data_IF_429942164562
#
_entry.id   IF_429942164562
#
_cell.length_a   1.000
_cell.length_b   1.000
_cell.length_c   1.000
_cell.angle_alpha   90.00
_cell.angle_beta   90.00
_cell.angle_gamma   90.00
#
_symmetry.space_group_name_H-M   'P 1'
#
loop_
_entity.id
_entity.type
_entity.pdbx_description
1 polymer ?
#
# COMPACT_ATOMS: atom_id res chain seq x y z
N UNK A 1 -2.01 12.37 -14.37
CA UNK A 1 -2.44 12.19 -13.11
C UNK A 1 -4.05 11.38 -12.99
N UNK A 2 -3.83 10.34 -11.86
CA UNK A 2 -4.95 9.01 -11.61
C UNK A 2 -6.36 10.01 -11.90
N UNK A 3 -6.93 8.83 -12.80
CA UNK A 3 -8.58 9.08 -12.34
C UNK A 3 -9.43 8.27 -12.22
N UNK A 4 -8.94 7.13 -12.59
CA UNK A 4 -9.51 5.78 -11.72
C UNK A 4 -8.20 4.85 -11.72
N UNK A 5 -9.13 3.80 -10.09
CA UNK A 5 -8.42 2.96 -9.67
C UNK A 5 -9.31 1.57 -9.33
N UNK A 6 -8.45 0.57 -9.91
CA UNK A 6 -8.69 -0.89 -9.64
C UNK A 6 -7.71 -1.59 -7.95
N UNK A 7 -7.75 -1.86 -7.90
CA UNK A 7 -7.52 -2.12 -6.43
C UNK A 7 -7.99 -3.69 -5.77
N UNK A 8 -7.05 -4.78 -6.06
CA UNK A 8 -7.03 -5.87 -5.32
C UNK A 8 -6.77 -5.94 -3.57
N UNK A 9 -6.69 -6.46 -3.10
CA UNK A 9 -5.93 -6.72 -1.94
C UNK A 9 -5.81 -8.30 -1.54
N UNK A 10 -4.75 -8.88 -1.05
CA UNK A 10 -4.67 -9.98 -0.68
C UNK A 10 -3.43 -9.79 0.42
N UNK A 11 -5.12 -10.33 1.83
CA UNK A 11 -4.32 -9.60 3.00
C UNK A 11 -3.94 -11.02 3.95
N UNK A 12 -2.84 -10.65 4.66
CA UNK A 12 -2.48 -11.65 5.81
C UNK A 12 -2.87 -12.01 6.76
N UNK A 13 -3.00 -13.06 7.56
CA UNK A 13 -3.34 -13.20 8.55
C UNK A 13 -3.06 -12.02 9.63
N UNK A 14 -2.13 -11.73 9.82
CA UNK A 14 -1.71 -11.01 10.71
C UNK A 14 -2.62 -9.83 11.11
N UNK A 15 -2.97 -9.27 10.11
CA UNK A 15 -3.91 -8.11 9.51
C UNK A 15 -4.64 -8.07 10.33
N UNK A 16 -5.47 -9.23 11.41
CA UNK A 16 -6.76 -9.46 11.91
C UNK A 16 -6.41 -9.39 13.03
N UNK A 17 -5.48 -10.07 14.01
CA UNK A 17 -5.12 -10.93 15.19
C UNK A 17 -5.89 -12.32 15.12
N UNK A 18 -5.65 -13.25 16.07
CA UNK A 18 -6.12 -14.93 16.46
C UNK A 18 -7.49 -14.92 16.91
N UNK A 19 -8.08 -13.90 17.56
CA UNK A 19 -9.40 -13.67 18.15
C UNK A 19 -10.97 -13.80 16.81
N UNK A 20 -10.86 -13.14 16.03
CA UNK A 20 -11.66 -12.56 14.96
C UNK A 20 -12.01 -13.56 13.49
N UNK A 21 -11.50 -14.60 13.39
CA UNK A 21 -12.22 -15.79 12.54
C UNK A 21 -11.47 -17.27 12.40
N UNK A 22 -11.51 -18.12 11.90
CA UNK A 22 -11.23 -19.23 12.22
C UNK A 22 -10.21 -19.49 11.16
N UNK A 23 -9.24 -19.67 11.66
CA UNK A 23 -7.69 -19.82 10.64
C UNK A 23 -8.16 -20.85 9.69
N UNK A 24 -8.65 -21.80 9.53
CA UNK A 24 -9.17 -23.37 8.58
C UNK A 24 -10.28 -22.45 7.62
N UNK A 25 -10.73 -21.15 8.15
CA UNK A 25 -11.59 -20.71 6.59
C UNK A 25 -10.66 -19.90 5.24
N UNK A 26 -9.38 -19.64 5.77
CA UNK A 26 -8.50 -19.39 5.03
C UNK A 26 -7.57 -20.02 4.43
N UNK A 27 -6.37 -21.52 4.98
CA UNK A 27 -5.81 -22.47 4.98
C UNK A 27 -6.49 -23.05 3.68
N UNK A 28 -5.49 -23.38 2.75
CA UNK A 28 -5.96 -23.86 1.44
C UNK A 28 -6.63 -23.12 0.91
N UNK A 29 -7.29 -21.95 1.33
CA UNK A 29 -8.11 -21.09 0.47
C UNK A 29 -7.81 -19.59 0.03
N UNK A 30 -8.57 -18.89 -0.69
CA UNK A 30 -8.69 -17.60 -0.81
C UNK A 30 -9.87 -16.72 -0.28
N UNK A 31 -10.17 -16.12 0.77
CA UNK A 31 -11.55 -16.00 1.25
C UNK A 31 -11.61 -14.20 1.30
N UNK A 32 -13.16 -14.27 0.31
CA UNK A 32 -13.81 -13.47 -0.29
C UNK A 32 -13.94 -12.19 0.78
N UNK A 33 -13.61 -11.01 1.51
CA UNK A 33 -13.88 -10.25 2.76
C UNK A 33 -15.18 -9.04 2.30
N UNK A 34 -15.75 -8.92 0.96
CA UNK A 34 -16.87 -8.05 0.60
C UNK A 34 -18.09 -9.14 1.60
N UNK A 35 -18.94 -7.71 1.88
CA UNK A 35 -20.01 -8.39 2.62
C UNK A 35 -19.27 -8.79 4.40
N UNK A 36 -18.66 -9.16 4.67
CA UNK A 36 -18.30 -9.97 5.73
C UNK A 36 -18.34 -9.05 7.14
N UNK A 37 -18.32 -9.11 8.22
CA UNK A 37 -17.76 -8.63 9.03
C UNK A 37 -16.55 -7.55 9.00
N UNK A 38 -15.75 -7.66 8.42
CA UNK A 38 -14.70 -6.67 8.11
C UNK A 38 -15.00 -5.50 7.45
N UNK A 39 -16.09 -5.83 6.29
CA UNK A 39 -16.04 -4.78 5.31
C UNK A 39 -15.26 -4.39 4.67
N UNK A 40 -13.97 -4.91 4.52
CA UNK A 40 -12.68 -3.91 4.47
C UNK A 40 -12.56 -3.25 2.96
N UNK A 41 -13.40 -4.01 1.48
CA UNK A 41 -13.58 -3.40 0.25
C UNK A 41 -14.10 -1.66 0.71
N UNK A 42 -15.19 -1.94 1.58
CA UNK A 42 -15.60 -0.69 1.59
C UNK A 42 -14.78 0.63 2.53
N UNK A 43 -14.42 -0.02 3.07
CA UNK A 43 -13.31 1.02 3.80
C UNK A 43 -12.22 1.71 3.06
N UNK A 44 -11.47 0.65 2.74
CA UNK A 44 -10.59 1.28 1.35
C UNK A 44 -10.95 1.86 0.86
N UNK A 45 -12.23 1.62 -0.35
CA UNK A 45 -12.59 2.54 -1.05
C UNK A 45 -13.21 4.19 -0.59
N UNK A 46 -14.17 3.91 0.38
CA UNK A 46 -13.99 5.48 1.23
C UNK A 46 -12.73 6.18 1.47
N UNK A 47 -11.97 5.07 1.98
CA UNK A 47 -10.69 5.97 2.63
C UNK A 47 -9.78 6.40 0.78
N UNK A 48 -9.53 6.05 0.33
CA UNK A 48 -8.84 6.35 -1.30
C UNK A 48 -9.80 7.56 -1.71
N UNK A 49 -11.11 7.39 -1.70
CA UNK A 49 -11.41 8.66 -2.61
C UNK A 49 -11.88 9.62 -1.38
N UNK A 50 -11.38 9.35 -0.29
CA UNK A 50 -10.99 10.74 0.98
C UNK A 50 -9.61 10.97 0.84
N UNK A 51 -8.76 10.64 0.52
CA UNK A 51 -7.20 10.64 0.32
C UNK A 51 -7.08 11.58 -1.06
N UNK A 52 -7.69 10.64 -2.15
CA UNK A 52 -7.27 11.39 -3.69
C UNK A 52 -8.48 11.44 -4.10
N UNK A 53 -9.23 12.67 -3.70
CA UNK A 53 -10.32 13.38 -4.29
C UNK A 53 -10.36 13.67 -5.62
N UNK A 54 -9.24 13.26 -6.58
CA UNK A 54 -9.45 13.86 -7.73
C UNK A 54 -9.70 12.14 -8.50
N UNK A 55 -10.00 11.13 -7.43
CA UNK A 55 -10.09 10.51 -8.34
C UNK A 55 -11.71 9.66 -8.34
N UNK A 56 -12.37 9.95 -9.59
CA UNK A 56 -13.74 9.41 -9.95
C UNK A 56 -14.01 8.35 -9.67
N UNK A 57 -13.43 7.24 -10.49
CA UNK A 57 -14.00 5.79 -10.45
C UNK A 57 -12.77 5.15 -9.74
N UNK A 58 -13.42 4.55 -8.29
CA UNK A 58 -12.69 3.50 -7.86
C UNK A 58 -13.32 1.90 -6.92
N UNK A 59 -12.68 1.04 -7.40
CA UNK A 59 -12.80 -0.46 -7.46
C UNK A 59 -11.97 -0.57 -6.52
N UNK A 60 -13.11 -1.48 -5.32
CA UNK A 60 -12.00 -2.23 -4.33
C UNK A 60 -12.05 -3.44 -4.52
N UNK A 61 -11.68 -4.56 -4.47
CA UNK A 61 -11.78 -6.29 -4.15
C UNK A 61 -10.76 -6.49 -2.88
N UNK A 62 -11.45 -7.10 -1.96
CA UNK A 62 -10.28 -7.30 -0.41
C UNK A 62 -10.55 -9.34 -0.31
N UNK A 63 -9.62 -9.70 0.09
CA UNK A 63 -9.29 -11.18 0.20
C UNK A 63 -8.63 -11.69 1.24
N UNK A 64 -8.25 -12.81 2.13
CA UNK A 64 -7.49 -12.80 3.39
C UNK A 64 -7.11 -13.81 2.59
N UNK A 65 -5.62 -14.09 2.71
CA UNK A 65 -4.96 -15.24 1.84
C UNK A 65 -3.89 -15.48 2.88
N UNK A 66 -3.64 -17.25 2.75
CA UNK A 66 -3.00 -17.68 3.72
C UNK A 66 -1.41 -17.37 3.71
N UNK A 67 -1.26 -16.04 3.50
CA UNK A 67 0.35 -15.92 4.38
C UNK A 67 0.15 -14.93 5.75
N UNK A 68 1.48 -15.48 6.43
CA UNK A 68 1.52 -15.17 7.72
C UNK A 68 1.18 -13.48 7.83
N UNK A 69 2.42 -12.75 7.33
CA UNK A 69 2.94 -11.35 7.40
C UNK A 69 3.11 -10.76 6.15
N UNK A 70 2.75 -9.37 5.74
CA UNK A 70 2.79 -8.30 4.24
C UNK A 70 1.21 -9.27 3.45
N UNK A 71 1.03 -7.78 3.70
CA UNK A 71 -0.34 -7.54 2.35
C UNK A 71 0.20 -7.05 0.66
N UNK A 72 -0.20 -8.02 -0.15
CA UNK A 72 -0.24 -8.01 -1.23
C UNK A 72 -1.46 -7.55 -2.05
N UNK A 73 -0.67 -6.41 -2.79
CA UNK A 73 -2.03 -5.33 -3.33
C UNK A 73 -1.41 -5.04 -5.04
N UNK A 74 -2.27 -5.34 -5.94
CA UNK A 74 -2.35 -5.04 -7.20
C UNK A 74 -3.51 -4.38 -7.35
N UNK A 75 -2.98 -3.16 -8.35
CA UNK A 75 -3.50 -1.84 -8.31
C UNK A 75 -3.59 -1.42 -10.46
N UNK A 76 -4.27 -1.14 -10.72
CA UNK A 76 -4.60 -0.84 -12.04
C UNK A 76 -5.16 0.42 -12.12
N UNK A 77 -4.40 1.33 -12.56
CA UNK A 77 -4.73 2.95 -12.75
C UNK A 77 -5.15 3.29 -14.41
N UNK A 78 -5.76 4.25 -14.54
CA UNK A 78 -6.47 4.94 -15.22
C UNK A 78 -5.82 6.66 -15.31
N UNK A 79 -5.65 6.94 -16.04
CA UNK A 79 -4.74 8.10 -15.95
C UNK A 79 -5.40 9.13 -17.20
N UNK A 80 -5.13 10.59 -16.72
CA UNK A 80 -5.65 11.59 -17.20
C UNK A 80 -4.85 11.78 -19.06
N UNK A 81 -3.86 11.32 -18.72
CA UNK A 81 -2.53 11.17 -19.64
C UNK A 81 -1.77 10.24 -20.13
N UNK A 82 -1.35 10.11 -21.52
CA UNK A 82 -0.93 8.57 -21.56
C UNK A 82 0.22 8.53 -21.07
N UNK A 83 0.82 7.04 -20.99
CA UNK A 83 1.66 7.05 -19.78
C UNK A 83 2.59 6.44 -20.73
N UNK A 84 3.79 6.58 -20.54
CA UNK A 84 4.96 6.75 -22.27
C UNK A 84 5.42 4.96 -22.00
N UNK A 85 6.17 5.16 -20.60
CA UNK A 85 6.53 4.03 -20.37
C UNK A 85 6.33 3.32 -19.12
N UNK A 86 6.45 1.94 -18.77
CA UNK A 86 6.56 1.20 -17.71
C UNK A 86 8.11 2.33 -16.67
N UNK A 87 9.35 2.28 -17.37
CA UNK A 87 10.18 3.02 -16.65
C UNK A 87 10.12 4.89 -16.27
N UNK A 88 9.32 5.36 -17.08
CA UNK A 88 8.69 6.49 -16.26
C UNK A 88 8.12 6.27 -15.32
N UNK A 89 7.36 5.84 -14.81
CA UNK A 89 6.53 4.86 -14.07
C UNK A 89 7.44 4.35 -12.44
N UNK A 90 8.29 3.75 -12.99
CA UNK A 90 9.37 3.37 -11.80
C UNK A 90 10.11 4.08 -11.59
N UNK A 91 10.95 5.17 -12.29
CA UNK A 91 11.72 6.37 -12.34
C UNK A 91 10.67 7.26 -11.08
N UNK A 92 9.28 7.88 -11.26
CA UNK A 92 8.78 8.17 -10.21
C UNK A 92 8.15 7.80 -9.13
N UNK A 93 8.08 6.65 -8.82
CA UNK A 93 8.05 6.24 -7.49
C UNK A 93 9.78 5.65 -6.96
N UNK A 94 10.90 5.52 -7.66
CA UNK A 94 11.95 5.48 -7.29
C UNK A 94 12.19 6.79 -6.53
N UNK A 95 11.55 8.12 -7.04
CA UNK A 95 12.03 9.55 -6.38
C UNK A 95 11.33 9.64 -5.65
N UNK A 96 9.89 9.13 -5.04
CA UNK A 96 9.05 9.55 -4.16
C UNK A 96 9.45 9.11 -2.76
N UNK A 97 9.82 10.36 -1.95
CA UNK A 97 10.46 10.70 -1.07
C UNK A 97 9.25 11.86 -0.16
N UNK A 98 8.54 11.88 -0.28
CA UNK A 98 7.85 13.35 0.47
C UNK A 98 8.59 14.28 1.74
N UNK A 99 8.83 13.28 2.46
CA UNK A 99 9.09 13.72 3.56
C UNK A 99 10.83 13.33 4.22
N UNK A 100 11.88 13.16 2.61
CA UNK A 100 12.99 13.59 2.89
C UNK A 100 13.75 14.85 3.16
N UNK A 101 14.58 15.01 4.23
CA UNK A 101 15.50 16.29 4.50
C UNK A 101 14.32 16.02 5.74
N UNK A 102 13.12 15.83 6.61
CA UNK A 102 12.47 16.37 7.75
C UNK A 102 13.37 15.50 8.69
N UNK A 103 14.26 14.80 9.17
CA UNK A 103 15.10 14.46 9.69
C UNK A 103 14.54 13.54 10.82
N UNK A 104 13.26 12.84 10.42
CA UNK A 104 11.80 11.65 11.42
C UNK A 104 12.89 10.48 11.59
N UNK A 105 13.28 10.61 12.84
CA UNK A 105 14.23 8.98 13.20
C UNK A 105 13.74 7.47 12.53
N UNK A 106 12.22 7.70 12.31
CA UNK A 106 11.34 6.29 11.89
C UNK A 106 11.03 6.48 10.35
N UNK A 107 11.28 7.33 9.66
CA UNK A 107 11.26 7.72 8.30
C UNK A 107 12.57 6.42 7.10
N UNK A 108 11.94 5.39 6.43
CA UNK A 108 12.46 4.28 6.00
C UNK A 108 13.66 5.50 4.81
N UNK A 109 14.26 5.04 4.55
CA UNK A 109 15.62 5.97 3.25
C UNK A 109 14.90 6.24 2.06
N UNK A 110 14.20 4.20 1.96
CA UNK A 110 13.69 3.96 0.46
C UNK A 110 12.41 3.83 1.01
N UNK A 111 11.24 4.81 0.82
CA UNK A 111 10.06 4.58 1.09
C UNK A 111 9.12 3.74 0.25
N UNK A 112 9.72 3.90 -1.18
CA UNK A 112 9.54 2.89 -1.82
C UNK A 112 10.68 2.09 -2.81
N UNK A 113 10.49 0.87 -2.62
CA UNK A 113 11.38 0.35 -3.32
C UNK A 113 10.89 -0.38 -4.37
N UNK A 114 11.47 -0.09 -5.55
CA UNK A 114 10.92 -0.56 -6.84
C UNK A 114 12.03 -2.15 -7.22
N UNK A 115 11.16 -3.36 -7.67
CA UNK A 115 11.67 -4.53 -7.49
C UNK A 115 11.96 -5.19 -9.55
N UNK A 116 12.91 -4.84 -9.95
CA UNK A 116 12.50 -5.19 -11.45
C UNK A 116 12.77 -6.72 -11.93
N UNK A 117 12.95 -7.29 -11.02
CA UNK A 117 12.93 -8.97 -11.30
C UNK A 117 11.84 -9.68 -11.17
N UNK A 118 11.39 -10.61 -11.95
CA UNK A 118 10.26 -11.08 -12.51
C UNK A 118 9.84 -11.90 -11.22
N UNK A 119 8.66 -12.03 -11.37
CA UNK A 119 7.84 -12.88 -10.11
C UNK A 119 8.34 -12.16 -8.55
N UNK A 120 8.60 -10.57 -8.88
CA UNK A 120 8.19 -9.89 -7.40
C UNK A 120 7.31 -8.90 -7.64
N UNK A 121 6.95 -7.95 -6.50
CA UNK A 121 6.95 -8.55 -4.70
C UNK A 121 6.86 -10.17 -4.32
N UNK A 122 6.89 -10.38 -3.33
CA UNK A 122 6.57 -11.52 -3.04
C UNK A 122 6.26 -11.08 -1.05
N UNK A 123 5.50 -11.49 -0.30
CA UNK A 123 5.39 -11.06 0.53
C UNK A 123 6.65 -11.71 1.58
N UNK A 124 6.61 -13.22 1.39
CA UNK A 124 8.12 -14.06 2.28
C UNK A 124 9.53 -13.46 1.89
N UNK A 125 9.71 -12.58 1.20
CA UNK A 125 11.11 -12.07 0.79
C UNK A 125 11.05 -10.33 0.74
N UNK A 126 10.04 -9.79 0.29
CA UNK A 126 9.98 -8.54 -0.05
C UNK A 126 9.50 -7.50 1.15
N UNK A 127 9.12 -8.22 2.34
CA UNK A 127 8.26 -7.81 3.62
C UNK A 127 9.39 -6.78 4.31
N UNK A 128 10.42 -7.20 4.29
CA UNK A 128 11.40 -6.33 5.64
C UNK A 128 12.26 -5.44 5.13
N UNK A 129 12.07 -5.12 3.95
CA UNK A 129 12.79 -3.78 3.37
C UNK A 129 12.89 -2.62 4.01
N UNK A 130 13.97 -1.84 4.45
CA UNK A 130 13.95 -0.91 5.08
C UNK A 130 13.40 -1.54 6.52
N UNK A 131 13.86 -2.81 6.99
CA UNK A 131 13.27 -3.01 8.62
C UNK A 131 11.95 -2.79 8.29
N UNK A 132 10.96 -3.48 7.50
CA UNK A 132 9.29 -3.49 7.35
C UNK A 132 8.87 -2.15 6.99
N UNK A 133 9.78 -1.03 6.79
CA UNK A 133 8.85 0.78 6.47
C UNK A 133 8.46 0.73 5.46
N UNK A 134 9.31 -0.09 3.97
CA UNK A 134 9.34 0.36 2.62
C UNK A 134 8.27 -0.29 2.26
N UNK A 135 7.59 0.24 0.72
CA UNK A 135 6.57 -0.34 0.48
C UNK A 135 7.50 -1.25 -0.73
N UNK A 136 7.06 -2.13 -1.22
CA UNK A 136 8.31 -2.78 -2.46
C UNK A 136 7.00 -2.80 -3.24
N UNK A 137 7.72 -2.46 -4.64
CA UNK A 137 6.66 -2.48 -5.84
C UNK A 137 7.37 -3.18 -7.14
N UNK A 138 6.98 -3.57 -7.88
CA UNK A 138 7.19 -4.53 -8.75
C UNK A 138 6.29 -5.29 -10.02
N UNK A 139 6.32 -5.76 -10.83
CA UNK A 139 5.35 -6.11 -12.28
C UNK A 139 4.27 -4.39 -12.60
N UNK A 140 5.79 -3.51 -13.01
CA UNK A 140 5.19 -2.37 -13.68
C UNK A 140 4.92 -2.22 -14.90
N UNK A 141 3.47 -2.50 -15.49
CA UNK A 141 3.50 -2.34 -16.51
C UNK A 141 2.47 -1.01 -17.55
N UNK A 142 2.79 -0.70 -18.39
CA UNK A 142 2.24 0.03 -19.07
C UNK A 142 0.98 0.24 -20.48
N UNK A 143 -0.04 0.63 -20.47
CA UNK A 143 -0.83 0.38 -21.64
C UNK A 143 -1.18 -0.87 -22.05
N UNK A 144 -1.64 -1.71 -20.51
CA UNK A 144 -2.32 -2.95 -20.50
C UNK A 144 -3.76 -3.49 -20.90
N UNK A 145 -4.02 -3.22 -22.13
CA UNK A 145 -5.44 -3.10 -22.35
C UNK A 145 -6.43 -1.99 -21.79
N UNK A 146 -7.10 -1.67 -20.77
CA UNK A 146 -8.01 -1.30 -20.85
C UNK A 146 -7.38 -0.23 -19.37
N UNK A 147 -5.76 0.05 -18.61
CA UNK A 147 -5.77 0.56 -17.66
C UNK A 147 -4.20 0.70 -18.52
N UNK A 148 -3.63 2.24 -18.13
CA UNK A 148 -2.52 2.84 -18.21
C UNK A 148 -1.47 2.36 -17.64
N UNK A 149 -1.76 1.84 -16.35
CA UNK A 149 -0.64 1.41 -15.44
C UNK A 149 -1.35 0.16 -14.96
N UNK A 150 -0.33 -0.77 -15.00
CA UNK A 150 -0.61 -1.79 -14.01
C UNK A 150 0.46 -1.88 -12.86
N UNK A 151 0.72 -2.29 -11.63
CA UNK A 151 1.52 -2.83 -10.74
C UNK A 151 0.98 -3.52 -9.49
N UNK A 152 2.22 -4.21 -8.96
CA UNK A 152 2.04 -5.01 -7.74
C UNK A 152 2.34 -4.42 -6.77
N UNK A 153 2.09 -4.16 -5.38
CA UNK A 153 3.02 -4.28 -4.41
C UNK A 153 2.89 -4.81 -3.12
N UNK A 154 3.76 -5.06 -2.49
CA UNK A 154 3.68 -5.58 -0.71
C UNK A 154 4.30 -4.44 0.20
N UNK A 155 3.66 -4.58 1.45
CA UNK A 155 3.85 -3.77 2.51
C UNK A 155 3.73 -4.86 3.45
N UNK A 156 4.63 -4.62 4.47
CA UNK A 156 4.45 -5.21 5.89
C UNK A 156 3.21 -4.57 6.87
N UNK A 157 2.31 -4.88 6.89
CA UNK A 157 1.35 -4.81 7.58
C UNK A 157 1.24 -4.57 8.97
N UNK A 158 2.37 -5.32 9.72
CA UNK A 158 2.49 -4.87 11.01
C UNK A 158 3.43 -3.86 11.30
N UNK A 159 4.25 -3.57 10.67
CA UNK A 159 5.44 -3.20 10.67
C UNK A 159 4.62 -1.28 9.84
N UNK A 160 5.11 -1.07 8.98
CA UNK A 160 4.37 0.10 7.92
C UNK A 160 2.78 0.32 8.02
N UNK A 161 2.55 -0.69 7.98
CA UNK A 161 0.92 -0.77 8.28
C UNK A 161 0.25 -0.30 8.98
N UNK A 162 0.68 -0.30 10.64
CA UNK A 162 0.36 -0.30 11.58
C UNK A 162 1.77 0.43 12.72
N UNK A 163 2.03 0.39 13.57
CA UNK A 163 3.03 1.06 14.38
C UNK A 163 4.06 1.87 14.03
N UNK A 164 4.56 1.47 12.70
CA UNK A 164 5.49 2.60 12.13
C UNK A 164 5.23 3.75 11.59
N UNK A 165 3.77 3.81 10.84
CA UNK A 165 3.04 4.63 10.19
C UNK A 165 2.79 5.75 11.60
N UNK A 166 2.12 4.99 12.77
CA UNK A 166 1.86 6.04 13.90
C UNK A 166 3.01 6.37 14.21
N UNK A 167 4.17 5.91 13.85
CA UNK A 167 5.74 6.70 14.70
C UNK A 167 5.82 7.82 14.07
N UNK A 168 5.97 7.69 12.86
CA UNK A 168 6.27 8.78 11.84
C UNK A 168 5.12 10.06 12.53
N UNK A 169 3.95 9.34 12.19
CA UNK A 169 2.86 10.36 12.33
C UNK A 169 3.28 11.69 14.02
N UNK A 170 3.53 10.63 15.01
CA UNK A 170 4.08 10.72 16.06
C UNK A 170 5.45 12.05 15.85
N UNK A 171 6.14 11.86 15.42
CA UNK A 171 7.69 12.43 14.97
C UNK A 171 6.98 13.62 14.46
N UNK A 172 6.26 13.83 12.90
CA UNK A 172 5.76 14.84 12.35
C UNK A 172 4.84 15.88 13.26
N UNK A 173 4.09 15.39 14.02
CA UNK A 173 3.42 16.24 15.52
C UNK A 173 4.37 17.01 16.11
N UNK A 174 5.51 15.90 16.54
CA UNK A 174 6.44 16.43 17.37
C UNK A 174 6.98 18.31 16.80
N UNK A 175 7.40 17.68 14.98
CA UNK A 175 8.42 18.79 14.64
C UNK A 175 7.91 19.32 13.80
N UNK A 176 6.45 19.33 13.73
CA UNK A 176 5.44 21.12 13.11
C UNK A 176 4.15 21.49 13.99
N UNK A 177 3.68 20.25 15.04
CA UNK A 177 2.41 20.83 15.83
C UNK A 177 2.96 21.19 17.09
N UNK A 178 3.90 20.67 17.98
CA UNK A 178 3.89 21.10 19.11
C UNK A 178 4.48 22.22 19.32
N UNK A 179 5.70 22.66 18.63
CA UNK A 179 5.96 24.22 18.78
C UNK A 179 4.97 25.15 18.66
N UNK A 180 4.15 25.00 18.21
CA UNK A 180 3.07 26.11 18.20
C UNK A 180 1.65 26.00 18.99
N UNK A 181 1.53 25.08 18.89
CA UNK A 181 1.07 25.40 20.90
C UNK A 181 1.95 25.63 21.93
N UNK A 182 3.48 25.52 21.61
CA UNK A 182 3.76 26.11 22.79
C UNK A 182 4.71 27.48 22.90
N UNK A 183 3.88 28.37 21.93
CA UNK A 183 4.11 29.61 21.36
C UNK A 183 2.63 30.49 22.25
N UNK A 184 1.33 29.39 21.95
CA UNK A 184 0.37 29.67 22.32
C UNK A 184 -0.29 30.02 23.82
#
# INVERSE_FOLDING_TARGET
>A
SVVGVSVTTFQALSGRGDAKYDPDLVVGNIYPLRNTVERTDEYQRKELMRIFPRIVRCAVSAHRVPVRTGHFVDVKCQTRRPVKSSDEVKALLRAFAPLRGLGLPSMPHNPIVVLDEVGRPRPRIDNDYEGGMAVCVGNVHTNDGFFDVTLSLCVNNVVRGAWGAALINLELYDLHVRPLIARA
#
